data_IF_535120132221
#
_entry.id   IF_535120132221
#
_cell.length_a   1.000
_cell.length_b   1.000
_cell.length_c   1.000
_cell.angle_alpha   90.00
_cell.angle_beta   90.00
_cell.angle_gamma   90.00
#
_symmetry.space_group_name_H-M   'P 1'
#
loop_
_entity.id
_entity.type
_entity.pdbx_description
1 polymer ?
#
# COMPACT_ATOMS: atom_id res chain seq x y z
N UNK A 1 -4.68 -10.19 19.42
CA UNK A 1 -5.01 -10.27 17.95
C UNK A 1 -5.26 -9.36 16.79
N UNK A 2 -3.93 -9.15 16.38
CA UNK A 2 -3.43 -8.44 15.03
C UNK A 2 -4.60 -8.63 14.00
N UNK A 3 -4.56 -7.56 13.26
CA UNK A 3 -5.14 -7.62 11.99
C UNK A 3 -4.53 -8.21 10.84
N UNK A 4 -4.50 -8.30 10.10
CA UNK A 4 -4.03 -8.72 8.87
C UNK A 4 -2.74 -7.98 8.35
N UNK A 5 -2.34 -7.08 9.12
CA UNK A 5 -1.42 -5.86 7.80
C UNK A 5 -0.25 -6.44 7.35
N UNK A 6 -0.17 -5.41 6.16
CA UNK A 6 1.15 -6.32 5.41
C UNK A 6 1.84 -4.78 4.78
N UNK A 7 3.28 -4.48 4.78
CA UNK A 7 3.74 -2.93 4.36
C UNK A 7 3.48 -3.06 2.99
N UNK A 8 3.41 -4.78 1.71
CA UNK A 8 3.35 -4.46 0.47
C UNK A 8 1.87 -4.39 0.20
N UNK A 9 1.00 -4.73 1.22
CA UNK A 9 -0.47 -4.21 0.40
C UNK A 9 -0.79 -3.25 -0.64
N UNK A 10 -2.13 -3.81 -1.50
CA UNK A 10 -2.63 -2.83 -2.54
C UNK A 10 -2.54 -1.22 -1.87
N UNK A 11 -3.25 -1.44 -0.66
CA UNK A 11 -4.02 -0.07 0.16
C UNK A 11 -2.44 0.87 0.25
N UNK A 12 -1.22 0.46 0.63
CA UNK A 12 -0.28 1.20 1.30
C UNK A 12 0.12 1.93 0.08
N UNK A 13 0.14 1.13 -1.25
CA UNK A 13 0.64 1.28 -2.73
C UNK A 13 -0.07 2.51 -3.34
N UNK A 14 -1.10 2.46 -2.80
CA UNK A 14 -2.09 3.19 -3.39
C UNK A 14 -2.16 4.72 -2.36
N UNK A 15 -1.98 4.77 -1.22
CA UNK A 15 -1.29 6.02 0.14
C UNK A 15 -0.28 6.43 -0.71
N UNK A 16 0.76 5.64 -1.08
CA UNK A 16 1.92 6.27 -0.76
C UNK A 16 2.16 6.74 -2.33
N UNK A 17 1.35 6.12 -3.75
CA UNK A 17 1.49 6.86 -4.71
C UNK A 17 0.32 8.28 -4.75
N UNK A 18 -0.60 8.50 -3.92
CA UNK A 18 -1.28 9.44 -3.89
C UNK A 18 -0.04 10.89 -2.93
N UNK A 19 0.59 10.61 -2.29
CA UNK A 19 1.42 11.08 -1.25
C UNK A 19 2.59 11.94 -2.43
N UNK A 20 2.94 10.83 -3.22
CA UNK A 20 3.94 11.19 -4.34
C UNK A 20 3.59 12.28 -5.56
N UNK A 21 2.37 11.74 -5.84
CA UNK A 21 1.59 12.28 -6.77
C UNK A 21 1.17 14.01 -6.11
N UNK A 22 0.74 14.17 -4.92
CA UNK A 22 0.34 15.38 -4.32
C UNK A 22 2.38 16.19 -4.35
N UNK A 23 2.55 15.30 -3.54
CA UNK A 23 4.21 16.02 -3.24
C UNK A 23 4.74 16.59 -4.43
N UNK A 24 4.88 15.54 -5.85
CA UNK A 24 5.41 16.18 -7.04
C UNK A 24 4.55 17.33 -8.03
N UNK A 25 2.90 17.13 -7.54
CA UNK A 25 2.41 18.22 -8.15
C UNK A 25 2.76 19.54 -7.01
N UNK A 26 2.54 19.93 -5.83
CA UNK A 26 3.55 20.63 -5.06
C UNK A 26 4.85 21.48 -5.70
N UNK A 27 5.77 20.34 -5.98
CA UNK A 27 7.06 21.02 -6.49
C UNK A 27 6.99 21.59 -7.55
N UNK A 28 5.92 21.57 -8.68
CA UNK A 28 6.10 22.07 -10.09
C UNK A 28 5.32 23.32 -9.92
N UNK A 29 4.59 23.33 -9.22
CA UNK A 29 3.37 24.85 -9.08
C UNK A 29 3.73 26.16 -9.28
N UNK A 30 3.15 26.55 -9.91
CA UNK A 30 4.21 27.39 -11.00
C UNK A 30 4.97 27.63 -12.00
N UNK A 31 5.75 26.65 -12.32
CA UNK A 31 6.67 25.86 -13.14
C UNK A 31 5.98 26.37 -14.57
N UNK A 32 6.51 27.27 -15.53
CA UNK A 32 5.26 27.71 -16.77
C UNK A 32 6.19 26.96 -18.16
N UNK A 33 7.16 26.74 -17.98
CA UNK A 33 7.97 26.01 -19.34
C UNK A 33 8.62 24.59 -18.44
N UNK A 34 8.99 24.16 -19.80
CA UNK A 34 9.52 22.81 -19.66
C UNK A 34 11.29 22.65 -19.01
N UNK A 35 11.64 24.09 -19.27
CA UNK A 35 13.08 24.09 -18.34
C UNK A 35 12.76 24.44 -16.79
N UNK A 36 11.81 25.21 -16.58
CA UNK A 36 11.41 25.57 -15.66
C UNK A 36 10.80 24.30 -14.26
N UNK A 37 10.42 23.44 -15.00
CA UNK A 37 10.13 21.95 -14.57
C UNK A 37 11.29 21.57 -14.26
N UNK A 38 12.44 21.48 -15.17
CA UNK A 38 13.70 20.81 -15.38
C UNK A 38 14.68 21.02 -14.03
N UNK A 39 14.48 22.47 -13.79
CA UNK A 39 15.94 23.19 -12.47
C UNK A 39 14.69 22.41 -11.42
N UNK A 40 13.62 22.42 -11.49
CA UNK A 40 13.11 22.02 -10.46
C UNK A 40 12.99 20.49 -9.44
N UNK A 41 13.13 19.27 -10.76
CA UNK A 41 13.50 18.26 -10.65
C UNK A 41 14.36 17.68 -9.05
N UNK A 42 15.37 18.33 -8.53
CA UNK A 42 16.01 18.12 -6.90
C UNK A 42 15.12 18.28 -6.29
N UNK A 43 14.27 19.61 -6.15
CA UNK A 43 13.16 19.97 -4.97
C UNK A 43 12.00 18.54 -5.02
N UNK A 44 11.40 18.12 -6.39
CA UNK A 44 10.70 17.54 -6.37
C UNK A 44 11.29 15.68 -6.01
N UNK A 45 12.18 15.24 -6.41
CA UNK A 45 12.88 14.34 -5.89
C UNK A 45 12.82 14.26 -4.25
N UNK A 46 13.05 15.33 -3.33
CA UNK A 46 13.59 15.32 -1.93
C UNK A 46 11.63 15.97 -1.34
N UNK A 47 10.93 16.34 -1.90
CA UNK A 47 9.54 16.16 -1.55
C UNK A 47 9.07 14.64 -1.92
N UNK A 48 9.18 14.46 -2.92
CA UNK A 48 8.46 12.97 -2.77
C UNK A 48 8.93 11.85 -2.12
N UNK A 49 10.50 12.22 -1.79
CA UNK A 49 10.90 11.45 -1.14
C UNK A 49 10.33 10.92 0.25
N UNK A 50 9.96 12.74 0.70
CA UNK A 50 9.52 12.56 2.38
C UNK A 50 8.57 12.54 2.39
N UNK A 51 7.13 12.19 1.45
CA UNK A 51 6.08 12.43 0.94
C UNK A 51 5.81 10.73 1.32
N UNK A 52 7.00 10.00 0.63
CA UNK A 52 6.98 8.70 0.63
C UNK A 52 7.44 8.31 1.88
N UNK A 53 7.88 8.95 2.86
CA UNK A 53 8.21 8.01 4.15
C UNK A 53 6.76 8.68 4.80
N UNK A 54 6.10 9.54 5.29
CA UNK A 54 5.20 10.58 5.77
C UNK A 54 3.85 8.82 5.07
N UNK A 55 4.08 8.51 3.88
CA UNK A 55 2.51 7.77 4.10
C UNK A 55 2.82 6.44 4.60
N UNK A 56 3.69 5.81 4.68
CA UNK A 56 3.93 3.94 5.10
C UNK A 56 3.06 4.37 6.39
N UNK A 57 3.40 5.19 7.55
CA UNK A 57 2.44 4.94 8.84
C UNK A 57 1.04 5.10 8.53
N UNK A 58 0.84 6.25 7.14
CA UNK A 58 -0.76 6.29 6.99
C UNK A 58 -1.42 5.16 6.43
N UNK A 59 -0.53 4.45 5.54
CA UNK A 59 -0.96 3.09 4.75
C UNK A 59 -1.39 2.42 5.45
N UNK A 60 -0.70 1.64 6.23
CA UNK A 60 -0.81 0.56 7.54
C UNK A 60 -2.19 0.88 8.47
N UNK A 61 -2.40 2.13 8.53
CA UNK A 61 -2.93 2.54 9.80
C UNK A 61 -4.54 2.81 8.70
N UNK A 62 -4.35 2.83 7.32
CA UNK A 62 -5.99 3.12 6.49
C UNK A 62 -6.05 1.65 6.31
N UNK A 63 -4.98 0.62 6.09
CA UNK A 63 -4.98 -0.77 5.72
C UNK A 63 -5.52 -1.57 7.19
N UNK A 64 -5.51 -0.85 8.44
CA UNK A 64 -5.91 -1.70 9.37
C UNK A 64 -7.28 -1.16 9.65
N UNK A 65 -8.00 -0.20 9.30
CA UNK A 65 -8.89 0.51 9.84
C UNK A 65 -10.16 0.36 8.98
N UNK A 66 -9.71 0.80 7.91
CA UNK A 66 -10.91 0.75 6.23
C UNK A 66 -9.96 -0.64 5.31
N UNK A 67 -9.72 -1.47 5.67
CA UNK A 67 -9.52 -2.67 4.29
C UNK A 67 -9.61 -3.48 5.04
N UNK A 68 -9.48 -3.51 6.13
CA UNK A 68 -8.74 -5.10 6.99
C UNK A 68 -9.93 -5.46 7.71
N UNK A 69 -10.74 -6.35 8.22
CA UNK A 69 -11.92 -6.83 8.59
C UNK A 69 -11.30 -7.88 9.53
N UNK A 70 -11.13 -8.05 10.52
CA UNK A 70 -11.25 -9.07 11.88
C UNK A 70 -11.98 -9.84 12.17
N UNK A 71 -13.16 -9.31 11.82
CA UNK A 71 -14.72 -10.08 12.07
C UNK A 71 -15.13 -11.18 10.46
N UNK A 72 -14.93 -12.49 11.22
CA UNK A 72 -14.81 -12.94 10.33
C UNK A 72 -16.65 -14.26 10.35
N UNK A 73 -17.35 -13.51 11.51
CA UNK A 73 -18.66 -14.19 11.69
C UNK A 73 -18.87 -16.07 11.41
N UNK A 74 -19.29 -16.55 11.16
CA UNK A 74 -19.34 -18.07 11.18
C UNK A 74 -18.44 -18.94 10.28
N UNK A 75 -17.33 -17.99 9.99
CA UNK A 75 -15.98 -18.61 8.92
C UNK A 75 -15.77 -20.15 9.70
N UNK A 76 -15.30 -20.80 9.49
CA UNK A 76 -14.79 -22.25 10.04
C UNK A 76 -14.03 -22.47 9.06
N UNK A 77 -12.62 -23.30 8.87
CA UNK A 77 -12.12 -23.89 8.25
C UNK A 77 -12.34 -25.09 7.50
N UNK A 78 -13.17 -25.78 6.43
CA UNK A 78 -13.80 -26.80 6.31
C UNK A 78 -12.69 -27.97 5.94
N UNK A 79 -12.01 -27.66 5.38
CA UNK A 79 -10.69 -28.51 4.42
C UNK A 79 -9.27 -27.78 4.39
N UNK A 80 -8.39 -28.57 4.99
CA UNK A 80 -7.12 -28.82 4.49
C UNK A 80 -6.33 -29.47 3.49
N UNK A 81 -6.37 -29.31 2.31
CA UNK A 81 -5.84 -30.38 1.24
C UNK A 81 -4.38 -30.21 1.01
N UNK A 82 -3.43 -30.65 0.19
CA UNK A 82 -2.32 -30.36 0.03
C UNK A 82 -2.12 -31.05 -1.69
N UNK A 83 -2.10 -30.03 -2.52
CA UNK A 83 -2.41 -29.95 -4.04
C UNK A 83 -1.04 -30.55 -4.49
N UNK A 84 0.25 -30.50 -3.78
CA UNK A 84 1.68 -30.69 -4.11
C UNK A 84 2.48 -30.64 -3.21
N UNK A 85 3.63 -31.86 -3.45
CA UNK A 85 4.79 -31.46 -2.64
C UNK A 85 5.97 -30.55 -3.03
N UNK A 86 6.28 -29.71 -4.33
CA UNK A 86 7.30 -29.25 -4.99
C UNK A 86 6.76 -27.88 -6.13
N UNK A 87 6.39 -27.01 -5.53
CA UNK A 87 6.61 -26.55 -4.24
C UNK A 87 5.35 -26.88 -3.08
N UNK A 88 6.03 -27.22 -2.15
CA UNK A 88 4.23 -27.60 -1.16
C UNK A 88 3.36 -26.62 -1.13
N UNK A 89 2.39 -27.06 -1.73
CA UNK A 89 1.29 -26.24 -1.72
C UNK A 89 -0.06 -26.54 -1.11
N UNK A 90 -0.74 -26.05 -0.19
CA UNK A 90 -2.11 -26.27 0.55
C UNK A 90 -3.15 -25.41 -0.22
N UNK A 91 -4.51 -26.03 -0.34
CA UNK A 91 -5.43 -25.44 -0.32
C UNK A 91 -6.02 -25.74 1.05
N UNK A 92 -6.47 -24.02 1.59
CA UNK A 92 -7.57 -24.33 2.83
C UNK A 92 -9.20 -23.49 2.23
N UNK A 93 -10.08 -24.66 2.43
CA UNK A 93 -11.34 -24.46 1.91
C UNK A 93 -11.93 -23.84 3.54
N UNK A 94 -12.98 -22.83 3.33
CA UNK A 94 -13.46 -22.55 4.42
C UNK A 94 -14.63 -22.12 4.09
N UNK A 95 -15.83 -22.49 4.81
CA UNK A 95 -17.24 -22.01 5.20
C UNK A 95 -17.81 -21.29 6.12
N UNK A 96 -18.67 -20.67 5.72
CA UNK A 96 -19.44 -19.58 6.88
C UNK A 96 -20.66 -19.23 5.99
#
# INVERSE_FOLDING_TARGET
HDLAVHPECGTNYVTAGAFAALAGFVALIGARSFRAKLERLPLMFALVTAALLAAQPVGLSLQANVTTSGIMGHMEVASIMKINDHPVLHRVETRG
#
